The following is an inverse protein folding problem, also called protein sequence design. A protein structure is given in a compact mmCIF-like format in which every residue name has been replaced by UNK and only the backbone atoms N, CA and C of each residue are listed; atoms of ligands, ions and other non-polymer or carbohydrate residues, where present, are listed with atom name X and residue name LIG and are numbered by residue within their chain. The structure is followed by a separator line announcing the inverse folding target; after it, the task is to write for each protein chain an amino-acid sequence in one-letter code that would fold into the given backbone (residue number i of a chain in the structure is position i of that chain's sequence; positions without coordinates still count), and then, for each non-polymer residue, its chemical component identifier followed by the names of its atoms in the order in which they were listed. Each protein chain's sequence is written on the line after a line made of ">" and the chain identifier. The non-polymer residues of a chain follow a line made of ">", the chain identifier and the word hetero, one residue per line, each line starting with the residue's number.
data_IF_603959820980
#
_entry.id   IF_603959820980
#
_cell.length_a   1.000
_cell.length_b   1.000
_cell.length_c   1.000
_cell.angle_alpha   90.00
_cell.angle_beta   90.00
_cell.angle_gamma   90.00
#
_symmetry.space_group_name_H-M   'P 1'
#
loop_
_entity.id
_entity.type
_entity.pdbx_description
1 polymer ?
#
# COMPACT_ATOMS: atom_id res chain seq x y z
N UNK A 1 -41.40 -46.39 9.16
CA UNK A 1 -40.44 -45.84 8.14
C UNK A 1 -39.35 -45.26 8.98
N UNK A 2 -38.50 -44.28 8.62
CA UNK A 2 -37.40 -43.58 8.48
C UNK A 2 -37.76 -42.11 7.89
N UNK A 3 -38.19 -41.03 8.22
CA UNK A 3 -37.93 -40.04 7.63
C UNK A 3 -36.38 -39.48 7.14
N UNK A 4 -36.39 -38.88 5.62
CA UNK A 4 -35.04 -38.43 5.22
C UNK A 4 -35.38 -37.03 4.87
N UNK A 5 -34.57 -36.31 5.34
CA UNK A 5 -34.87 -35.01 5.24
C UNK A 5 -33.44 -34.64 4.34
N UNK A 6 -33.14 -33.05 3.89
CA UNK A 6 -31.70 -32.57 3.33
C UNK A 6 -31.10 -32.34 4.74
N UNK A 7 -29.84 -32.88 4.33
CA UNK A 7 -28.72 -31.78 5.23
C UNK A 7 -28.22 -31.02 4.51
N UNK A 8 -28.29 -29.57 4.88
CA UNK A 8 -27.75 -28.34 4.18
C UNK A 8 -26.21 -28.08 4.00
N UNK A 9 -25.64 -28.05 5.21
CA UNK A 9 -24.19 -27.93 5.50
C UNK A 9 -23.74 -28.64 6.80
N UNK A 10 -23.01 -29.52 6.80
CA UNK A 10 -22.04 -30.30 8.06
C UNK A 10 -20.54 -29.86 7.69
N UNK A 11 -20.24 -29.00 9.07
CA UNK A 11 -18.69 -29.18 9.20
C UNK A 11 -18.41 -29.89 10.19
N UNK A 12 -16.95 -30.66 10.05
CA UNK A 12 -16.68 -31.86 11.34
C UNK A 12 -15.35 -30.92 11.50
N UNK A 13 -15.19 -30.99 12.90
CA UNK A 13 -14.20 -30.28 13.15
C UNK A 13 -13.46 -31.65 13.91
N UNK A 14 -11.59 -31.72 13.85
CA UNK A 14 -10.73 -32.30 14.27
C UNK A 14 -10.25 -31.93 16.02
N UNK A 15 -10.85 -30.96 16.61
CA UNK A 15 -10.68 -30.38 17.84
C UNK A 15 -11.38 -29.89 18.41
N UNK A 16 -11.46 -29.50 19.43
CA UNK A 16 -12.33 -28.09 20.51
C UNK A 16 -12.48 -26.99 19.89
N UNK A 17 -13.66 -25.90 19.33
CA UNK A 17 -13.21 -24.75 19.21
C UNK A 17 -13.45 -24.04 19.95
N UNK A 18 -12.58 -22.92 19.69
CA UNK A 18 -12.75 -21.20 20.66
C UNK A 18 -14.12 -21.00 20.99
N UNK A 19 -14.21 -20.50 21.72
CA UNK A 19 -15.46 -19.39 21.72
C UNK A 19 -15.93 -18.28 21.19
N UNK A 20 -15.01 -17.94 20.00
CA UNK A 20 -15.17 -17.47 19.00
C UNK A 20 -15.63 -18.01 17.96
N UNK A 21 -14.89 -19.19 17.72
CA UNK A 21 -15.41 -20.02 16.32
C UNK A 21 -17.02 -20.65 16.92
N UNK A 22 -17.11 -20.87 18.52
CA UNK A 22 -18.49 -21.25 18.36
C UNK A 22 -19.13 -20.31 18.41
N UNK A 23 -18.96 -18.95 18.45
CA UNK A 23 -20.06 -17.83 18.45
C UNK A 23 -20.12 -17.38 16.81
N UNK A 24 -19.33 -17.79 16.09
CA UNK A 24 -19.57 -17.55 14.70
C UNK A 24 -20.45 -18.76 13.89
N UNK A 25 -20.33 -19.99 14.68
CA UNK A 25 -21.60 -21.37 14.25
C UNK A 25 -22.66 -20.66 14.94
N UNK A 26 -22.76 -20.12 15.90
CA UNK A 26 -23.92 -20.24 16.91
C UNK A 26 -24.72 -19.06 16.38
N UNK A 27 -24.21 -18.11 15.32
CA UNK A 27 -24.83 -17.18 14.89
C UNK A 27 -24.88 -16.65 13.51
N UNK A 28 -23.91 -17.86 12.83
CA UNK A 28 -24.56 -18.39 11.03
C UNK A 28 -23.27 -16.81 10.67
N UNK A 29 -22.60 -15.94 10.63
CA UNK A 29 -22.11 -15.04 10.44
C UNK A 29 -20.48 -15.47 10.42
N UNK A 30 -20.20 -15.79 9.22
CA UNK A 30 -18.86 -15.73 8.78
C UNK A 30 -17.77 -14.70 9.63
N UNK A 31 -16.19 -15.18 9.56
CA UNK A 31 -15.34 -14.29 10.64
C UNK A 31 -15.31 -12.77 9.52
N UNK A 32 -14.99 -12.01 10.70
CA UNK A 32 -14.74 -10.73 10.67
C UNK A 32 -13.76 -10.21 11.35
N UNK A 33 -12.70 -9.86 11.18
CA UNK A 33 -11.64 -9.42 11.77
C UNK A 33 -11.22 -8.13 12.22
N UNK A 34 -11.97 -6.95 11.44
CA UNK A 34 -11.42 -5.87 12.29
C UNK A 34 -13.27 -5.27 12.24
N UNK A 35 -14.44 -6.08 12.50
CA UNK A 35 -15.59 -6.09 12.69
C UNK A 35 -16.57 -4.90 11.81
N UNK A 36 -16.20 -4.41 10.44
CA UNK A 36 -17.03 -3.86 9.76
C UNK A 36 -18.37 -4.25 8.97
N UNK A 37 -17.84 -5.31 8.85
CA UNK A 37 -19.66 -6.19 8.56
C UNK A 37 -19.33 -6.52 7.07
N UNK A 38 -17.83 -6.78 6.69
CA UNK A 38 -17.83 -7.67 5.21
C UNK A 38 -17.06 -8.64 6.33
N UNK A 39 -17.30 -9.80 5.90
CA UNK A 39 -16.36 -11.18 6.06
C UNK A 39 -15.23 -11.50 5.69
N UNK A 40 -14.37 -12.06 6.24
CA UNK A 40 -12.88 -11.89 5.81
C UNK A 40 -12.99 -12.71 4.72
N UNK A 41 -13.51 -13.86 4.38
CA UNK A 41 -13.45 -14.42 2.98
C UNK A 41 -13.80 -13.53 1.48
N UNK A 42 -14.52 -12.08 2.20
CA UNK A 42 -15.03 -11.57 1.01
C UNK A 42 -14.04 -9.87 1.37
N UNK A 43 -13.85 -10.09 2.71
CA UNK A 43 -13.00 -8.51 3.10
C UNK A 43 -11.66 -8.67 1.64
N UNK A 44 -11.25 -7.58 1.37
CA UNK A 44 -9.62 -7.24 0.76
C UNK A 44 -8.34 -6.75 1.81
N UNK A 45 -9.00 -6.25 2.78
CA UNK A 45 -8.30 -5.80 4.13
C UNK A 45 -8.72 -6.25 4.99
N UNK A 46 -8.47 -7.27 5.73
CA UNK A 46 -9.48 -7.98 6.70
C UNK A 46 -8.68 -7.24 7.95
N UNK A 47 -7.75 -6.46 8.56
CA UNK A 47 -7.67 -5.33 9.52
C UNK A 47 -7.66 -3.95 8.98
N UNK A 48 -7.86 -3.13 8.24
CA UNK A 48 -8.34 -2.60 7.80
C UNK A 48 -7.04 -1.24 7.72
N UNK A 49 -5.85 -1.84 7.80
CA UNK A 49 -4.74 -0.78 7.96
C UNK A 49 -4.25 -0.17 7.09
N UNK A 50 -5.00 -0.40 5.33
CA UNK A 50 -5.08 0.23 4.42
C UNK A 50 -3.48 -0.50 3.46
N UNK A 51 -3.22 -1.88 3.84
CA UNK A 51 -2.56 -2.36 3.05
C UNK A 51 -3.74 -4.06 2.42
N UNK A 52 -3.55 -4.21 1.36
CA UNK A 52 -4.79 -5.46 0.71
C UNK A 52 -4.05 -6.81 1.67
N UNK A 53 -4.84 -7.84 2.14
CA UNK A 53 -4.25 -9.13 2.66
C UNK A 53 -3.14 -9.57 1.68
N UNK A 54 -3.87 -9.53 0.49
CA UNK A 54 -2.95 -10.62 -0.59
C UNK A 54 -1.33 -9.66 -0.81
N UNK A 55 -1.56 -8.57 -0.67
CA UNK A 55 -0.06 -8.00 -0.74
C UNK A 55 0.73 -8.19 0.29
N UNK A 56 -0.19 -8.06 1.53
CA UNK A 56 0.94 -7.81 2.87
C UNK A 56 1.18 -9.57 2.92
N UNK A 57 0.16 -10.58 2.66
CA UNK A 57 0.78 -12.43 2.63
C UNK A 57 1.73 -12.55 1.76
N UNK A 58 1.83 -11.60 0.64
CA UNK A 58 2.90 -11.97 -0.57
C UNK A 58 4.17 -11.23 -0.11
N UNK A 59 4.12 -10.57 1.03
CA UNK A 59 5.64 -9.65 1.56
C UNK A 59 5.56 -10.08 3.14
N UNK A 60 4.95 -11.45 3.41
CA UNK A 60 5.51 -12.42 4.56
C UNK A 60 4.72 -11.40 5.82
N UNK A 61 3.84 -10.14 5.71
CA UNK A 61 2.94 -9.31 6.76
C UNK A 61 2.13 -9.85 7.16
N UNK A 62 1.19 -9.49 8.18
CA UNK A 62 -0.25 -10.17 8.85
C UNK A 62 -1.13 -9.08 8.64
N UNK A 63 -2.47 -9.78 7.64
CA UNK A 63 -3.27 -9.11 7.23
C UNK A 63 -4.89 -9.44 8.59
N UNK A 64 -4.15 -9.95 9.42
CA UNK A 64 -4.89 -10.03 10.82
C UNK A 64 -4.31 -9.27 11.48
N UNK A 65 -3.23 -7.83 11.79
CA UNK A 65 -2.60 -6.99 12.61
C UNK A 65 -2.57 -5.82 11.57
N UNK A 66 -3.41 -4.76 12.07
CA UNK A 66 -3.05 -3.55 11.69
C UNK A 66 -2.04 -2.90 12.24
N UNK A 67 -1.31 -3.17 13.48
CA UNK A 67 -0.34 -2.75 14.11
C UNK A 67 0.74 -2.99 13.15
N UNK A 68 1.12 -3.76 12.37
CA UNK A 68 2.52 -3.92 11.39
C UNK A 68 2.58 -3.09 9.57
N UNK A 69 1.35 -2.52 9.60
CA UNK A 69 0.92 -1.56 8.40
C UNK A 69 2.20 -0.12 9.52
N UNK A 70 2.04 0.05 10.62
CA UNK A 70 3.08 1.23 11.35
C UNK A 70 4.60 0.48 10.95
N UNK A 71 4.95 -0.73 11.68
CA UNK A 71 6.16 -1.17 11.53
C UNK A 71 7.08 -1.10 10.08
N UNK A 72 8.00 -1.31 10.86
CA UNK A 72 9.28 -1.05 9.64
C UNK A 72 10.15 -2.34 9.43
N UNK A 73 9.31 -3.24 8.88
CA UNK A 73 10.30 -4.70 8.98
C UNK A 73 11.31 -5.19 8.20
N UNK A 74 11.98 -3.95 7.82
CA UNK A 74 13.60 -4.33 6.98
C UNK A 74 14.63 -3.62 7.95
N UNK A 75 13.92 -2.50 8.48
CA UNK A 75 14.89 -1.38 9.36
C UNK A 75 15.40 0.02 8.79
N UNK A 76 14.61 -0.06 7.10
CA UNK A 76 14.99 0.94 5.85
C UNK A 76 14.77 2.73 6.23
N UNK A 77 13.85 2.60 7.37
CA UNK A 77 13.33 3.89 8.06
C UNK A 77 11.75 4.22 6.99
N UNK A 78 11.23 3.23 6.47
CA UNK A 78 10.02 3.40 5.92
C UNK A 78 8.88 2.54 6.69
N UNK A 79 8.04 2.89 7.18
CA UNK A 79 7.00 1.72 6.99
C UNK A 79 6.16 0.84 5.93
N UNK A 80 5.57 -0.45 6.61
CA UNK A 80 5.40 -1.37 5.41
C UNK A 80 3.80 -0.76 4.36
N UNK A 81 3.11 0.23 4.83
CA UNK A 81 2.19 1.10 4.19
C UNK A 81 2.43 1.93 3.67
N UNK A 82 3.61 2.66 3.99
CA UNK A 82 4.37 3.70 3.04
C UNK A 82 5.37 2.91 1.84
N UNK A 83 5.65 2.02 2.19
CA UNK A 83 6.28 1.33 1.23
C UNK A 83 5.29 0.00 0.18
N UNK A 84 4.22 -0.26 0.54
CA UNK A 84 2.75 -0.79 -0.73
C UNK A 84 2.31 1.26 -1.04
N UNK A 85 2.54 2.04 -0.37
CA UNK A 85 2.17 2.84 -1.44
C UNK A 85 3.09 3.68 -2.34
N UNK A 86 4.08 3.05 -1.93
CA UNK A 86 5.80 3.36 -2.87
C UNK A 86 5.48 2.37 -3.97
N UNK A 87 5.47 1.18 -3.49
CA UNK A 87 5.72 0.18 -4.62
C UNK A 87 7.03 -0.21 -4.37
N UNK A 88 7.31 -0.30 -3.03
CA UNK A 88 8.92 -1.30 -2.67
C UNK A 88 8.45 -2.56 -2.03
N UNK A 89 9.69 -3.38 -1.24
CA UNK A 89 9.18 -4.26 -0.87
C UNK A 89 9.69 -4.37 0.80
N UNK A 90 8.53 -4.80 1.57
CA UNK A 90 9.03 -4.14 3.30
C UNK A 90 10.03 -5.32 3.53
N UNK A 91 10.41 -6.35 3.29
CA UNK A 91 11.58 -7.72 3.39
C UNK A 91 12.98 -6.80 2.97
N UNK A 92 12.88 -5.98 1.79
CA UNK A 92 14.11 -5.64 1.42
C UNK A 92 14.72 -4.00 1.24
N UNK A 93 15.50 -3.50 2.64
CA UNK A 93 15.68 -2.68 2.85
C UNK A 93 16.89 -2.06 1.77
N UNK A 94 17.16 -2.45 0.60
CA UNK A 94 17.18 -1.88 -1.08
C UNK A 94 16.49 -1.31 -2.17
N UNK A 95 15.21 -2.27 -1.60
CA UNK A 95 13.75 -1.87 -2.38
C UNK A 95 13.22 -0.21 -2.21
N UNK A 96 14.51 0.18 -2.80
CA UNK A 96 13.75 1.77 -2.78
C UNK A 96 13.16 2.35 -4.09
N UNK A 97 12.04 3.30 -3.46
CA UNK A 97 11.35 4.12 -4.42
C UNK A 97 12.18 5.75 -4.63
N UNK A 98 12.87 5.49 -5.99
CA UNK A 98 14.24 6.53 -6.20
C UNK A 98 14.22 7.16 -7.42
N UNK A 99 14.39 8.55 -7.49
CA UNK A 99 14.33 9.01 -8.75
C UNK A 99 15.54 8.09 -9.11
N UNK A 100 15.31 7.95 -10.72
CA UNK A 100 15.97 6.81 -11.80
C UNK A 100 17.06 7.72 -12.41
N UNK A 101 17.41 9.21 -12.57
CA UNK A 101 18.15 9.91 -13.13
C UNK A 101 17.67 11.38 -13.48
N UNK A 102 18.17 12.32 -13.74
CA UNK A 102 18.15 13.39 -14.68
C UNK A 102 18.79 13.96 -15.21
N UNK A 103 18.35 14.55 -16.30
CA UNK A 103 18.61 14.73 -17.41
C UNK A 103 18.98 16.52 -17.80
N UNK A 104 19.15 17.08 -18.85
CA UNK A 104 19.40 18.60 -18.77
C UNK A 104 19.06 18.88 -20.62
N UNK A 105 18.47 19.04 -21.06
CA UNK A 105 18.02 19.06 -22.35
C UNK A 105 17.61 20.57 -22.62
N UNK A 106 18.35 21.51 -23.47
CA UNK A 106 17.39 22.42 -24.16
C UNK A 106 17.21 23.65 -23.51
N UNK A 107 18.23 23.73 -21.89
CA UNK A 107 18.39 24.55 -20.81
C UNK A 107 17.07 24.13 -19.71
N UNK A 108 16.31 23.02 -19.69
CA UNK A 108 15.72 22.43 -19.18
C UNK A 108 15.96 21.42 -18.65
N UNK A 109 15.49 20.57 -17.11
CA UNK A 109 15.78 19.53 -16.32
C UNK A 109 14.79 18.65 -16.67
N UNK A 110 14.80 17.23 -16.89
CA UNK A 110 14.25 16.31 -16.90
C UNK A 110 14.18 15.30 -15.23
N UNK A 111 13.23 15.14 -14.90
CA UNK A 111 13.36 13.86 -13.94
C UNK A 111 12.63 12.87 -14.38
N UNK A 112 13.74 11.29 -14.23
CA UNK A 112 13.56 10.36 -14.70
C UNK A 112 13.25 8.99 -13.37
N UNK A 113 11.68 8.94 -13.43
CA UNK A 113 11.79 7.77 -12.62
C UNK A 113 10.73 6.30 -12.87
N UNK A 114 10.99 5.34 -12.27
CA UNK A 114 9.95 3.86 -12.52
C UNK A 114 8.67 4.21 -12.03
N UNK A 115 7.27 3.92 -12.90
CA UNK A 115 6.45 4.16 -12.38
C UNK A 115 5.96 2.59 -12.03
N UNK A 116 4.92 2.42 -10.40
CA UNK A 116 3.79 1.29 -11.08
C UNK A 116 2.65 1.57 -11.61
N UNK A 117 1.86 0.38 -11.87
CA UNK A 117 0.24 0.67 -11.86
C UNK A 117 -0.71 0.70 -10.66
N UNK A 118 -1.45 1.38 -10.77
CA UNK A 118 -2.40 1.52 -9.95
C UNK A 118 -1.94 2.35 -8.54
N UNK A 119 -1.11 3.36 -9.17
CA UNK A 119 -0.31 4.58 -8.57
C UNK A 119 -0.57 5.55 -9.07
N UNK A 120 -0.70 6.93 -8.63
CA UNK A 120 -0.63 8.64 -9.19
C UNK A 120 0.52 8.86 -8.47
N UNK A 121 1.62 9.09 -9.80
CA UNK A 121 2.58 10.37 -8.99
C UNK A 121 2.80 11.64 -9.29
N UNK A 122 3.41 12.41 -8.73
CA UNK A 122 3.37 13.82 -9.12
C UNK A 122 4.85 14.22 -8.97
N UNK A 123 5.15 15.56 -8.93
CA UNK A 123 6.44 16.12 -8.46
C UNK A 123 6.44 17.58 -7.63
N UNK A 124 6.82 17.37 -6.91
CA UNK A 124 6.73 19.03 -6.31
C UNK A 124 8.13 19.72 -6.08
N UNK A 125 8.09 21.36 -6.13
CA UNK A 125 9.41 21.92 -6.06
C UNK A 125 9.43 22.94 -4.90
N UNK A 126 10.90 22.99 -4.63
CA UNK A 126 10.83 24.34 -3.64
C UNK A 126 12.12 24.73 -3.59
N UNK A 127 12.29 25.97 -3.13
CA UNK A 127 13.78 26.81 -3.67
C UNK A 127 14.56 26.47 -2.48
N UNK A 128 14.13 26.08 -0.91
CA UNK A 128 15.07 25.90 0.00
C UNK A 128 14.84 24.57 0.78
N UNK A 129 15.68 23.65 1.04
CA UNK A 129 14.97 22.56 1.92
C UNK A 129 14.74 23.06 3.37
N UNK A 130 15.09 23.80 3.76
CA UNK A 130 15.02 24.53 5.08
C UNK A 130 14.05 26.13 5.30
N UNK A 131 12.95 25.68 6.44
CA UNK A 131 12.71 27.29 6.55
C UNK A 131 10.99 27.13 6.36
N UNK A 132 10.14 28.16 5.88
CA UNK A 132 9.07 28.29 5.95
C UNK A 132 8.49 27.95 4.31
N UNK A 133 9.19 28.14 3.03
CA UNK A 133 8.88 28.15 2.00
C UNK A 133 8.37 26.28 1.73
N UNK A 134 6.63 26.65 1.15
CA UNK A 134 5.80 25.64 0.94
C UNK A 134 6.70 24.64 -0.46
N UNK A 135 6.13 23.63 -0.60
CA UNK A 135 6.28 22.94 -1.51
C UNK A 135 5.44 23.03 -3.13
N UNK A 136 5.64 23.28 -3.78
CA UNK A 136 4.68 23.45 -4.65
C UNK A 136 4.51 22.73 -5.31
N UNK A 137 2.89 21.87 -6.19
CA UNK A 137 3.18 21.18 -6.94
C UNK A 137 3.73 21.56 -8.22
N UNK A 138 4.22 20.96 -8.89
CA UNK A 138 4.81 20.92 -10.98
C UNK A 138 4.43 20.75 -10.93
N UNK A 139 3.59 19.28 -11.18
CA UNK A 139 3.02 18.33 -11.79
C UNK A 139 2.45 17.55 -10.59
N UNK A 140 1.39 16.73 -11.19
CA UNK A 140 0.57 16.05 -10.62
C UNK A 140 -0.44 14.88 -11.52
N UNK A 141 -1.09 13.67 -10.68
CA UNK A 141 -1.87 13.07 -11.79
C UNK A 141 -1.29 12.42 -12.94
N UNK A 142 0.11 12.07 -12.90
CA UNK A 142 0.84 10.96 -13.70
C UNK A 142 0.39 9.62 -13.30
N UNK A 143 -0.07 9.18 -14.23
CA UNK A 143 -0.90 7.62 -13.61
C UNK A 143 0.24 6.59 -13.93
N UNK A 144 0.51 5.99 -13.11
CA UNK A 144 1.65 5.11 -13.20
C UNK A 144 1.30 3.54 -14.04
N UNK A 145 2.65 3.26 -14.50
CA UNK A 145 2.16 2.08 -16.57
C UNK A 145 3.20 1.13 -16.13
N UNK A 146 4.07 0.85 -14.90
CA UNK A 146 4.83 0.02 -15.03
C UNK A 146 5.85 0.63 -16.08
N UNK A 147 6.16 1.63 -16.13
CA UNK A 147 7.40 2.14 -17.13
C UNK A 147 8.30 3.39 -16.45
N UNK A 148 8.82 4.21 -16.99
CA UNK A 148 9.42 4.78 -16.88
C UNK A 148 9.30 6.36 -17.67
N UNK A 149 8.89 7.47 -16.45
CA UNK A 149 8.29 8.49 -16.63
C UNK A 149 9.66 9.50 -16.81
N UNK A 150 9.11 10.72 -17.78
CA UNK A 150 10.03 11.78 -17.95
C UNK A 150 9.24 13.01 -17.24
N UNK A 151 9.54 13.97 -16.30
CA UNK A 151 8.83 15.03 -15.98
C UNK A 151 9.85 16.59 -16.17
N UNK A 152 9.67 17.22 -16.78
CA UNK A 152 10.14 18.89 -16.91
C UNK A 152 9.84 19.25 -15.54
N UNK A 153 11.00 19.58 -15.00
CA UNK A 153 10.91 20.35 -13.83
C UNK A 153 11.47 22.29 -13.79
N UNK A 154 10.69 23.19 -13.38
CA UNK A 154 11.87 24.23 -13.75
C UNK A 154 12.74 24.82 -12.84
N UNK A 155 14.50 25.04 -13.48
CA UNK A 155 15.14 25.45 -12.57
C UNK A 155 15.72 27.09 -12.17
N UNK A 156 14.41 27.57 -11.73
CA UNK A 156 14.26 28.85 -11.67
C UNK A 156 15.33 28.80 -10.32
N UNK A 157 15.77 30.72 -10.08
CA UNK A 157 16.62 30.46 -8.70
C UNK A 157 17.78 29.94 -8.81
N UNK A 158 18.83 30.25 -7.89
CA UNK A 158 20.16 29.80 -7.57
C UNK A 158 19.97 28.41 -6.76
N UNK A 159 19.45 27.76 -6.35
CA UNK A 159 18.79 26.29 -5.95
C UNK A 159 17.20 26.60 -6.08
N UNK A 160 17.23 24.80 -6.07
CA UNK A 160 15.75 24.22 -6.38
C UNK A 160 15.86 22.86 -6.06
N UNK A 161 14.91 22.24 -4.94
CA UNK A 161 14.60 21.01 -4.64
C UNK A 161 13.80 20.36 -5.36
N UNK A 162 13.49 18.76 -5.52
CA UNK A 162 12.48 18.47 -5.81
C UNK A 162 12.32 17.04 -4.72
N UNK A 163 10.85 16.56 -4.99
CA UNK A 163 10.00 15.13 -4.85
C UNK A 163 9.80 14.77 -5.63
N UNK A 164 9.42 13.26 -5.70
CA UNK A 164 8.25 13.12 -6.43
C UNK A 164 7.41 12.87 -4.96
N UNK A 165 6.43 12.41 -5.55
CA UNK A 165 5.30 12.27 -5.14
C UNK A 165 4.25 11.23 -5.49
N UNK A 166 4.15 10.08 -4.27
CA UNK A 166 3.12 8.69 -5.09
C UNK A 166 1.98 8.20 -4.24
N UNK A 167 0.92 7.88 -4.80
CA UNK A 167 -0.43 7.50 -4.23
C UNK A 167 -1.04 6.25 -4.48
N UNK A 168 -2.21 6.00 -3.84
CA UNK A 168 -3.04 4.80 -4.62
C UNK A 168 -4.17 5.52 -5.36
N UNK A 169 -3.95 5.07 -6.44
CA UNK A 169 -4.98 5.77 -7.36
C UNK A 169 -6.29 5.24 -7.18
#
# INVERSE_FOLDING_TARGET
>A
GWYQGELDDVRIYVGALDEAQVLELATGTAPDFDSDGVPDASDPDDDNDGMPDVWEVANGLNAKNAGDAAADADGDGLSNVEEYIAGTDPRDADSRFQCSGFSVQGGDVWLRFLTETGRVYGVAGRGELTGTSEWVIVTNGLPGTGGYVEVQVPVTGVRKFYRIMVRME
#
